data_IF_878872448598
#
_entry.id   IF_878872448598
#
_cell.length_a   1.000
_cell.length_b   1.000
_cell.length_c   1.000
_cell.angle_alpha   90.00
_cell.angle_beta   90.00
_cell.angle_gamma   90.00
#
_symmetry.space_group_name_H-M   'P 1'
#
loop_
_entity.id
_entity.type
_entity.pdbx_description
1 polymer ?
#
# COMPACT_ATOMS: atom_id res chain seq x y z
N UNK A 1 7.14 -17.36 3.98
CA UNK A 1 7.39 -16.17 5.17
C UNK A 1 8.90 -16.17 5.84
N UNK A 2 9.68 -14.93 6.25
CA UNK A 2 10.89 -15.33 6.52
C UNK A 2 10.72 -16.06 7.97
N UNK A 3 12.13 -16.52 8.12
CA UNK A 3 11.94 -17.33 9.04
C UNK A 3 12.36 -16.82 10.82
N UNK A 4 11.67 -17.51 11.87
CA UNK A 4 12.18 -16.63 12.78
C UNK A 4 13.49 -15.89 13.32
N UNK A 5 14.98 -16.74 12.56
CA UNK A 5 16.29 -15.88 12.62
C UNK A 5 16.20 -14.71 12.02
N UNK A 6 14.98 -14.40 10.94
CA UNK A 6 15.02 -12.73 10.77
C UNK A 6 14.69 -11.99 11.00
N UNK A 7 13.36 -12.12 11.95
CA UNK A 7 13.11 -11.39 12.78
C UNK A 7 13.33 -10.92 14.35
N UNK A 8 14.72 -12.01 14.14
CA UNK A 8 15.59 -11.86 15.75
C UNK A 8 17.03 -11.02 15.32
N UNK A 9 16.91 -10.24 13.94
CA UNK A 9 17.74 -9.60 13.66
C UNK A 9 17.85 -8.31 14.35
N UNK A 10 18.52 -7.63 14.91
CA UNK A 10 19.06 -6.53 15.04
C UNK A 10 18.28 -5.35 13.63
N UNK A 11 17.94 -4.17 14.16
CA UNK A 11 17.13 -3.55 13.43
C UNK A 11 17.92 -2.55 12.12
N UNK A 12 19.29 -2.35 12.98
CA UNK A 12 20.06 -1.87 11.94
C UNK A 12 20.31 -3.04 10.88
N UNK A 13 20.78 -4.55 11.06
CA UNK A 13 20.95 -5.11 9.93
C UNK A 13 19.61 -5.41 9.05
N UNK A 14 18.49 -5.56 9.69
CA UNK A 14 17.14 -5.58 8.86
C UNK A 14 17.09 -4.47 8.02
N UNK A 15 17.68 -3.21 8.69
CA UNK A 15 17.21 -1.73 7.84
C UNK A 15 18.24 -2.16 6.41
N UNK A 16 19.33 -2.85 6.15
CA UNK A 16 20.56 -2.28 5.37
C UNK A 16 20.27 -3.83 4.48
N UNK A 17 19.74 -4.70 4.80
CA UNK A 17 19.22 -5.89 4.30
C UNK A 17 18.05 -5.37 3.30
N UNK A 18 16.77 -4.74 3.81
CA UNK A 18 15.98 -4.19 3.11
C UNK A 18 16.16 -3.41 2.33
N UNK A 19 17.40 -2.11 2.49
CA UNK A 19 17.99 -1.38 1.55
C UNK A 19 18.60 -2.37 0.37
N UNK A 20 19.33 -2.95 0.61
CA UNK A 20 19.81 -3.89 -0.63
C UNK A 20 18.57 -4.32 -1.35
N UNK A 21 17.92 -5.03 -0.81
CA UNK A 21 16.21 -5.16 -1.45
C UNK A 21 15.71 -4.51 -2.52
N UNK A 22 15.66 -3.25 -1.64
CA UNK A 22 15.04 -2.22 -2.15
C UNK A 22 15.77 -1.25 -3.81
N UNK A 23 16.57 -1.33 -3.28
CA UNK A 23 18.07 -1.19 -4.23
C UNK A 23 18.24 -1.97 -5.66
N UNK A 24 17.77 -3.17 -5.19
CA UNK A 24 18.01 -4.12 -6.17
C UNK A 24 16.81 -4.19 -7.07
N UNK A 25 15.35 -4.49 -6.62
CA UNK A 25 14.06 -3.98 -7.45
C UNK A 25 13.96 -2.41 -7.89
N UNK A 26 14.69 -2.09 -7.72
CA UNK A 26 14.69 -0.64 -8.72
C UNK A 26 15.09 -1.07 -9.45
N UNK A 27 16.04 -1.86 -9.70
CA UNK A 27 17.11 -2.18 -10.88
C UNK A 27 16.80 -2.99 -11.97
N UNK A 28 16.15 -3.80 -11.48
CA UNK A 28 15.43 -5.11 -12.42
C UNK A 28 14.00 -5.63 -11.53
N UNK A 29 12.87 -6.31 -12.61
CA UNK A 29 12.06 -6.99 -12.21
C UNK A 29 12.01 -7.82 -11.33
N UNK A 30 11.10 -8.34 -10.48
CA UNK A 30 11.21 -9.51 -9.61
C UNK A 30 12.03 -11.00 -9.80
N UNK A 31 11.53 -11.02 -10.84
CA UNK A 31 12.15 -12.24 -12.07
C UNK A 31 13.27 -12.58 -11.74
N UNK A 32 14.39 -11.40 -11.93
CA UNK A 32 15.79 -11.40 -12.23
C UNK A 32 16.17 -10.69 -10.85
N UNK A 33 15.83 -10.51 -9.46
CA UNK A 33 16.08 -10.40 -8.62
C UNK A 33 17.45 -11.43 -8.71
N UNK A 34 18.87 -10.73 -8.07
CA UNK A 34 20.08 -11.16 -7.67
C UNK A 34 20.43 -11.47 -6.48
N UNK A 35 20.35 -12.74 -5.51
CA UNK A 35 20.35 -12.98 -4.71
C UNK A 35 21.92 -12.43 -4.07
N UNK A 36 22.96 -12.51 -5.32
CA UNK A 36 24.01 -12.22 -4.75
C UNK A 36 24.71 -11.18 -4.77
N UNK A 37 23.59 -9.91 -5.35
CA UNK A 37 23.92 -8.51 -5.34
C UNK A 37 23.06 -8.50 -4.19
N UNK A 38 22.78 -8.40 -3.46
CA UNK A 38 21.57 -8.32 -2.65
C UNK A 38 22.37 -8.87 -1.25
N UNK A 39 23.27 -9.54 -0.83
CA UNK A 39 24.02 -10.23 0.10
C UNK A 39 24.73 -9.38 -0.07
N UNK A 40 25.44 -8.76 -1.16
CA UNK A 40 26.80 -8.11 -1.01
C UNK A 40 27.09 -7.03 -1.05
N UNK A 41 25.49 -6.06 -1.23
CA UNK A 41 25.04 -4.82 -0.82
C UNK A 41 24.69 -4.65 1.09
N UNK A 42 24.14 -6.26 1.59
CA UNK A 42 23.37 -6.09 2.48
C UNK A 42 24.90 -6.36 3.38
N UNK A 43 26.01 -6.55 2.95
CA UNK A 43 26.75 -6.99 3.94
C UNK A 43 26.87 -8.65 4.90
N UNK A 44 26.36 -9.43 4.31
CA UNK A 44 25.81 -10.55 4.47
C UNK A 44 26.45 -11.65 3.59
N UNK A 45 26.76 -13.15 4.27
CA UNK A 45 26.91 -14.33 3.25
C UNK A 45 25.99 -14.52 3.42
N UNK A 46 25.84 -15.39 1.60
CA UNK A 46 24.82 -16.07 0.92
C UNK A 46 23.97 -17.28 1.95
N UNK A 47 25.31 -17.86 2.77
CA UNK A 47 24.33 -18.24 3.88
C UNK A 47 23.11 -18.11 4.59
N UNK A 48 23.75 -16.75 5.17
CA UNK A 48 22.64 -15.92 6.19
C UNK A 48 21.70 -15.39 5.21
N UNK A 49 21.05 -15.49 4.49
CA UNK A 49 20.45 -15.19 3.60
C UNK A 49 19.69 -16.25 2.87
N UNK A 50 19.61 -17.69 2.76
CA UNK A 50 19.12 -18.44 3.12
C UNK A 50 18.61 -18.96 4.50
N UNK A 51 19.23 -18.66 5.45
CA UNK A 51 18.88 -18.55 6.96
C UNK A 51 17.56 -17.72 7.30
N UNK A 52 17.37 -16.49 6.20
CA UNK A 52 16.34 -15.27 6.29
C UNK A 52 14.89 -15.80 5.32
N UNK A 53 15.38 -16.60 4.20
CA UNK A 53 14.42 -16.80 3.40
C UNK A 53 14.40 -18.02 2.17
N UNK A 54 13.75 -18.96 2.53
CA UNK A 54 14.22 -20.35 1.87
C UNK A 54 14.42 -20.31 0.24
N UNK A 55 13.71 -19.00 -0.08
CA UNK A 55 13.39 -18.74 -1.80
C UNK A 55 13.38 -17.23 -2.03
N UNK A 56 13.16 -16.91 -3.21
CA UNK A 56 12.66 -15.35 -3.77
C UNK A 56 11.32 -15.41 -3.31
N UNK A 57 10.54 -16.38 -3.63
CA UNK A 57 8.94 -16.14 -3.11
C UNK A 57 8.87 -15.79 -1.61
N UNK A 58 9.51 -16.22 -0.66
CA UNK A 58 9.26 -15.89 0.55
C UNK A 58 10.05 -14.23 0.82
N UNK A 59 10.88 -14.17 0.14
CA UNK A 59 11.31 -12.44 0.22
C UNK A 59 10.16 -11.29 -0.40
N UNK A 60 9.76 -11.97 -1.61
CA UNK A 60 8.44 -10.95 -2.07
C UNK A 60 7.44 -10.66 -0.91
N UNK A 61 7.07 -12.10 -0.42
CA UNK A 61 5.42 -11.76 0.49
C UNK A 61 6.41 -10.97 1.71
N UNK A 62 7.54 -11.31 2.29
CA UNK A 62 7.96 -10.08 2.75
C UNK A 62 7.92 -8.98 2.77
N UNK A 63 8.50 -8.59 1.26
CA UNK A 63 8.26 -6.91 0.73
C UNK A 63 6.92 -6.62 1.64
N UNK A 64 5.73 -7.63 0.29
CA UNK A 64 4.62 -7.16 0.94
C UNK A 64 3.91 -6.94 1.83
N UNK A 65 4.09 -7.53 2.89
CA UNK A 65 3.89 -7.59 4.51
C UNK A 65 4.32 -6.13 4.97
N UNK A 66 6.04 -6.16 4.41
CA UNK A 66 6.59 -4.35 4.94
C UNK A 66 5.86 -3.78 4.02
N UNK A 67 5.81 -3.53 3.02
CA UNK A 67 4.98 -2.38 2.54
C UNK A 67 3.30 -2.44 2.96
N UNK A 68 2.60 -3.57 3.26
CA UNK A 68 1.78 -3.40 4.29
C UNK A 68 1.64 -2.48 5.49
N UNK A 69 2.50 -2.84 6.32
CA UNK A 69 3.02 -2.57 7.29
C UNK A 69 3.15 -0.72 7.40
N UNK A 70 4.05 -0.43 6.04
CA UNK A 70 4.48 0.96 5.88
C UNK A 70 2.85 1.87 5.61
N UNK A 71 1.61 1.03 4.79
CA UNK A 71 0.54 1.44 4.96
C UNK A 71 -0.65 1.76 6.05
N UNK A 72 -0.34 0.80 6.70
CA UNK A 72 -0.82 0.86 7.64
C UNK A 72 -0.74 2.06 9.11
N UNK A 73 1.39 2.41 8.73
CA UNK A 73 1.81 3.52 9.94
C UNK A 73 1.61 4.71 9.31
N UNK A 74 1.14 4.95 7.98
CA UNK A 74 0.60 6.29 7.13
C UNK A 74 -0.56 6.41 7.40
N UNK A 75 -1.16 5.25 7.00
CA UNK A 75 -3.02 5.74 7.68
C UNK A 75 -3.27 5.75 9.47
N UNK A 76 -2.81 5.42 9.82
CA UNK A 76 -2.83 5.41 11.37
C UNK A 76 -2.09 6.86 11.91
N UNK A 77 -1.16 7.31 11.34
CA UNK A 77 -0.38 8.47 11.64
C UNK A 77 -1.76 9.92 11.00
N UNK A 78 -2.15 9.62 9.43
CA UNK A 78 -3.06 10.59 9.27
C UNK A 78 -4.12 10.73 8.98
N UNK A 79 -4.85 9.60 10.04
CA UNK A 79 -6.53 9.25 10.22
C UNK A 79 -6.90 10.80 11.05
N UNK A 80 -6.10 10.96 12.14
CA UNK A 80 -6.78 12.05 13.39
C UNK A 80 -6.81 13.29 12.57
N UNK A 81 -6.01 13.62 11.45
CA UNK A 81 -5.87 15.40 10.93
C UNK A 81 -7.05 15.11 10.18
N UNK A 82 -7.75 14.04 9.47
CA UNK A 82 -8.75 14.39 8.45
C UNK A 82 -10.08 14.71 8.76
N UNK A 83 -10.16 14.98 9.89
CA UNK A 83 -11.60 15.64 10.35
C UNK A 83 -12.90 14.37 10.45
N UNK A 84 -12.25 13.16 10.39
CA UNK A 84 -13.32 12.61 10.13
C UNK A 84 -14.14 12.10 8.97
N UNK A 85 -13.61 12.85 8.08
CA UNK A 85 -13.39 12.56 6.54
C UNK A 85 -12.78 10.88 5.83
N UNK A 86 -13.09 10.07 5.83
CA UNK A 86 -12.41 8.88 5.07
C UNK A 86 -12.41 9.43 3.76
N UNK A 87 -12.80 9.88 3.07
CA UNK A 87 -11.81 10.84 1.67
C UNK A 87 -10.85 11.06 1.50
N UNK A 88 -10.96 12.56 2.64
CA UNK A 88 -9.63 13.36 2.82
C UNK A 88 -8.47 12.21 3.26
N UNK A 89 -8.56 11.07 3.68
CA UNK A 89 -7.65 10.29 4.19
C UNK A 89 -7.13 9.25 2.98
N UNK A 90 -8.52 9.31 1.80
CA UNK A 90 -7.61 8.91 0.56
C UNK A 90 -6.74 9.78 -0.07
N UNK A 91 -7.59 11.05 -0.20
CA UNK A 91 -6.21 11.77 -0.89
C UNK A 91 -5.28 12.52 -0.40
N UNK A 92 -4.74 12.43 0.94
CA UNK A 92 -3.78 12.02 1.53
C UNK A 92 -2.83 10.97 1.53
N UNK A 93 -3.61 9.72 1.01
CA UNK A 93 -2.90 8.74 0.82
C UNK A 93 -2.43 8.69 -0.70
N UNK A 94 -2.89 8.58 -1.41
CA UNK A 94 -2.64 8.77 -3.23
C UNK A 94 -1.45 9.49 -3.10
N UNK A 95 -1.30 11.29 -2.66
CA UNK A 95 -0.60 12.32 -2.22
C UNK A 95 0.64 11.89 -1.94
N UNK A 96 0.85 11.20 -0.85
CA UNK A 96 2.22 10.64 -0.26
C UNK A 96 2.39 9.70 -1.35
N UNK A 97 1.53 8.85 -1.53
CA UNK A 97 1.98 7.45 -2.62
C UNK A 97 3.22 8.21 -4.15
N UNK A 98 2.29 9.00 -4.42
CA UNK A 98 2.94 10.12 -5.47
C UNK A 98 4.51 11.17 -5.13
N UNK A 99 4.30 11.20 -3.71
CA UNK A 99 5.32 12.13 -3.41
C UNK A 99 6.53 10.71 -3.42
N UNK A 100 6.23 9.86 -2.49
CA UNK A 100 7.21 8.67 -2.61
C UNK A 100 7.70 8.56 -4.20
N UNK A 101 6.85 7.93 -5.33
CA UNK A 101 7.16 7.98 -6.72
C UNK A 101 7.79 9.16 -6.87
N UNK A 102 8.06 10.10 -6.62
CA UNK A 102 8.64 11.10 -6.95
C UNK A 102 10.24 11.34 -7.28
N UNK A 103 10.56 10.56 -6.54
CA UNK A 103 12.31 9.81 -6.37
C UNK A 103 12.41 8.48 -7.30
N UNK A 104 13.15 8.55 -8.35
CA UNK A 104 13.14 7.46 -9.55
C UNK A 104 13.57 5.87 -8.88
N UNK A 105 14.29 5.92 -7.63
CA UNK A 105 14.30 4.86 -7.36
C UNK A 105 13.19 3.86 -6.88
N UNK A 106 12.33 5.08 -6.04
CA UNK A 106 11.34 4.47 -5.55
C UNK A 106 10.28 4.14 -6.55
N UNK A 107 10.53 5.44 -7.54
CA UNK A 107 9.15 4.85 -8.67
C UNK A 107 9.57 3.51 -9.48
N UNK A 108 10.90 3.63 -9.72
CA UNK A 108 11.14 2.17 -10.66
C UNK A 108 10.84 0.72 -9.32
N UNK A 109 11.51 0.73 -8.05
CA UNK A 109 10.45 -0.22 -7.51
C UNK A 109 9.70 -0.70 -7.17
N UNK A 110 8.73 0.83 -6.74
CA UNK A 110 6.98 0.59 -6.89
C UNK A 110 6.41 -0.01 -8.50
N UNK A 111 7.30 0.22 -9.62
CA UNK A 111 6.83 -0.14 -10.95
C UNK A 111 6.94 -1.39 -11.25
N UNK A 112 8.50 -2.25 -10.58
CA UNK A 112 8.91 -3.32 -10.69
C UNK A 112 8.18 -4.43 -9.85
N UNK A 113 7.27 -4.06 -8.56
CA UNK A 113 6.75 -4.76 -7.24
C UNK A 113 4.99 -5.11 -8.41
N UNK A 114 4.58 -3.51 -8.52
CA UNK A 114 3.46 -3.55 -9.15
C UNK A 114 3.29 -4.60 -10.53
N UNK A 115 4.56 -4.31 -11.16
CA UNK A 115 4.10 -5.37 -12.87
C UNK A 115 4.00 -6.98 -12.10
N UNK A 116 4.87 -7.44 -11.25
CA UNK A 116 5.03 -8.87 -10.53
C UNK A 116 3.62 -8.58 -10.02
N UNK A 117 3.22 -8.07 -9.56
CA UNK A 117 1.85 -8.27 -8.45
C UNK A 117 0.60 -8.60 -9.62
N UNK A 118 0.63 -7.47 -10.97
CA UNK A 118 -0.27 -8.11 -11.63
C UNK A 118 -0.19 -9.07 -11.96
N UNK A 119 1.16 -9.80 -13.02
CA UNK A 119 1.23 -10.86 -13.59
C UNK A 119 1.01 -12.37 -12.52
N UNK A 120 0.70 -12.17 -11.41
CA UNK A 120 0.29 -13.39 -10.12
C UNK A 120 -0.74 -13.38 -10.08
N UNK A 121 -1.89 -12.15 -10.98
CA UNK A 121 -3.44 -11.96 -10.04
C UNK A 121 -3.60 -11.03 -9.54
N UNK A 122 -2.93 -9.90 -9.04
CA UNK A 122 -3.04 -9.02 -8.48
C UNK A 122 -2.87 -8.60 -7.54
N UNK A 123 -2.97 -7.35 -6.72
CA UNK A 123 -2.89 -7.27 -5.16
C UNK A 123 -3.99 -8.38 -4.58
N UNK A 124 -5.63 -8.21 -4.81
CA UNK A 124 -6.49 -9.70 -4.42
C UNK A 124 -5.71 -10.64 -3.96
N UNK A 125 -4.79 -11.51 -4.57
CA UNK A 125 -4.14 -12.62 -4.32
C UNK A 125 -2.73 -12.27 -3.57
N UNK A 126 -2.43 -11.68 -3.19
CA UNK A 126 -1.88 -11.32 -2.42
C UNK A 126 -1.72 -11.47 -0.76
N UNK A 127 -1.39 -12.63 0.12
CA UNK A 127 -1.98 -13.02 1.59
C UNK A 127 -1.23 -11.50 2.05
N UNK A 128 -1.74 -10.65 1.83
CA UNK A 128 -1.65 -8.97 2.55
C UNK A 128 -2.77 -9.01 3.23
N UNK A 129 -2.67 -8.68 4.79
CA UNK A 129 -4.28 -8.53 5.61
C UNK A 129 -3.69 -7.01 5.84
N UNK A 130 -3.49 -6.27 5.07
CA UNK A 130 -2.74 -5.02 5.23
C UNK A 130 -4.53 -3.99 5.07
N UNK A 131 -5.37 -4.41 4.60
CA UNK A 131 -7.23 -4.41 4.59
C UNK A 131 -7.67 -5.20 4.57
N UNK A 132 -7.43 -6.40 5.88
CA UNK A 132 -8.76 -7.22 6.48
C UNK A 132 -10.18 -6.41 6.75
N UNK A 133 -10.89 -6.83 6.58
CA UNK A 133 -12.81 -6.45 7.09
C UNK A 133 -12.49 -5.84 8.80
N UNK A 134 -11.70 -6.44 9.48
CA UNK A 134 -11.72 -6.24 11.02
C UNK A 134 -10.62 -5.36 11.47
N UNK A 135 -9.55 -4.95 10.64
CA UNK A 135 -8.55 -3.41 10.44
C UNK A 135 -9.28 -2.38 10.33
N UNK A 136 -10.19 -2.89 9.23
CA UNK A 136 -10.93 -1.64 8.54
C UNK A 136 -11.81 -0.76 9.52
N UNK A 137 -12.50 -1.81 10.06
CA UNK A 137 -14.02 -1.65 11.47
C UNK A 137 -13.61 -0.73 11.99
N UNK A 138 -12.23 -1.72 12.63
CA UNK A 138 -11.69 -0.99 13.96
C UNK A 138 -11.19 0.53 13.75
N UNK A 139 -10.11 0.72 12.51
CA UNK A 139 -10.47 2.14 12.22
C UNK A 139 -11.14 2.88 11.99
N UNK A 140 -11.97 2.18 11.78
CA UNK A 140 -13.20 3.80 10.96
C UNK A 140 -13.92 3.55 12.43
N UNK A 141 -13.99 2.62 13.50
CA UNK A 141 -14.80 2.89 14.63
C UNK A 141 -14.00 4.16 15.51
N UNK A 142 -12.48 3.96 15.41
CA UNK A 142 -11.57 4.86 16.07
C UNK A 142 -11.27 5.86 15.84
N UNK A 143 -11.64 6.22 14.06
CA UNK A 143 -11.73 8.00 13.50
C UNK A 143 -12.03 8.50 12.41
N UNK A 144 -13.25 8.03 12.22
CA UNK A 144 -14.20 8.36 11.54
C UNK A 144 -15.90 8.37 12.00
N UNK A 145 -16.97 9.03 11.76
CA UNK A 145 -18.21 8.74 12.31
C UNK A 145 -19.19 7.88 10.83
N UNK A 146 -19.44 6.90 11.29
CA UNK A 146 -20.17 5.67 10.92
C UNK A 146 -22.13 6.39 10.75
N UNK A 147 -22.42 7.93 11.53
CA UNK A 147 -23.81 8.01 11.67
C UNK A 147 -23.31 9.20 10.21
N UNK A 148 -22.49 9.76 9.93
CA UNK A 148 -22.66 10.27 8.43
C UNK A 148 -23.18 9.89 7.13
N UNK A 149 -22.69 8.34 7.08
CA UNK A 149 -22.53 7.16 6.23
C UNK A 149 -23.87 6.85 6.00
N UNK A 150 -24.16 6.57 4.42
CA UNK A 150 -25.73 6.24 4.31
C UNK A 150 -25.58 5.17 4.25
N UNK A 151 -25.69 4.20 5.03
CA UNK A 151 -25.91 2.87 5.25
C UNK A 151 -27.52 2.81 5.37
N UNK A 152 -28.15 1.75 4.61
CA UNK A 152 -29.59 1.16 4.28
C UNK A 152 -29.39 -0.19 5.26
N UNK A 153 -28.48 -0.92 4.31
CA UNK A 153 -28.46 -2.17 4.94
C UNK A 153 -27.03 -2.60 5.30
N UNK A 154 -27.55 -3.67 6.65
CA UNK A 154 -25.85 -4.47 7.06
C UNK A 154 -24.53 -4.25 6.41
N UNK A 155 -24.93 -4.64 5.06
CA UNK A 155 -23.70 -5.25 4.06
C UNK A 155 -23.40 -3.76 3.64
N UNK A 156 -23.70 -2.56 2.97
CA UNK A 156 -23.22 -1.63 2.96
C UNK A 156 -21.78 -0.90 3.05
N UNK A 157 -21.87 -1.00 4.42
CA UNK A 157 -20.28 -0.39 5.08
C UNK A 157 -19.26 -1.24 4.81
N UNK A 158 -19.29 -2.60 4.10
CA UNK A 158 -18.23 -4.08 3.35
C UNK A 158 -18.14 -3.42 2.16
N UNK A 159 -19.50 -3.03 1.35
CA UNK A 159 -19.40 -2.68 -0.15
C UNK A 159 -18.74 -1.17 -0.17
N UNK A 160 -19.61 -0.47 0.47
CA UNK A 160 -18.57 1.08 0.51
C UNK A 160 -16.98 1.07 0.92
N UNK A 161 -17.09 0.13 1.66
CA UNK A 161 -14.96 0.49 1.90
C UNK A 161 -14.33 -1.04 0.56
N UNK A 162 -14.75 -1.75 0.05
CA UNK A 162 -14.44 -2.38 -0.94
C UNK A 162 -14.71 -1.61 -2.16
N UNK A 163 -15.30 -0.66 -2.36
CA UNK A 163 -15.52 0.38 -3.94
C UNK A 163 -14.19 2.04 -3.19
N UNK A 164 -14.11 2.03 -2.19
CA UNK A 164 -13.15 3.04 -1.96
C UNK A 164 -11.69 2.59 -2.19
N UNK A 165 -11.21 1.22 -1.74
CA UNK A 165 -10.18 0.25 -1.96
C UNK A 165 -9.98 0.07 -3.52
N UNK A 166 -11.02 -0.49 -3.69
CA UNK A 166 -10.57 -0.43 -5.83
C UNK A 166 -10.39 0.63 -6.29
N UNK A 167 -10.64 1.84 -5.54
CA UNK A 167 -10.49 3.23 -6.44
C UNK A 167 -9.83 3.71 -6.20
N UNK A 168 -8.94 3.45 -4.84
CA UNK A 168 -7.22 4.02 -4.59
C UNK A 168 -6.52 3.44 -5.17
N UNK A 169 -6.72 1.62 -4.93
CA UNK A 169 -5.95 0.49 -5.76
C UNK A 169 -6.10 0.97 -7.33
N UNK A 170 -6.89 1.26 -8.34
CA UNK A 170 -6.47 1.86 -9.34
C UNK A 170 -5.79 2.75 -9.38
N UNK A 171 -6.43 3.80 -8.81
CA UNK A 171 -5.09 5.23 -8.96
C UNK A 171 -3.76 4.89 -8.48
N UNK A 172 -3.78 4.04 -7.53
CA UNK A 172 -1.74 4.00 -7.07
C UNK A 172 -1.57 2.72 -8.57
N UNK A 173 -2.15 2.08 -8.96
CA UNK A 173 -1.47 1.03 -9.89
C UNK A 173 -1.31 2.33 -11.11
N UNK A 174 -1.97 2.89 -11.39
CA UNK A 174 -2.40 3.89 -13.04
C UNK A 174 -0.86 5.32 -12.32
N UNK A 175 -0.13 5.31 -11.84
CA UNK A 175 0.47 6.39 -10.89
C UNK A 175 1.98 5.92 -11.56
N UNK A 176 1.95 4.54 -11.48
CA UNK A 176 3.56 3.28 -11.91
C UNK A 176 3.17 2.77 -13.10
N UNK A 177 2.37 3.53 -13.44
CA UNK A 177 2.84 2.69 -15.51
C UNK A 177 3.47 4.00 -16.37
N UNK A 178 4.31 2.90 -16.99
CA UNK A 178 5.09 4.11 -18.08
C UNK A 178 4.43 5.48 -18.73
N UNK A 179 4.68 6.30 -18.41
CA UNK A 179 4.03 7.56 -19.19
C UNK A 179 2.84 7.99 -18.35
N UNK A 180 2.60 7.35 -17.10
CA UNK A 180 1.53 8.10 -16.35
C UNK A 180 1.15 9.65 -16.41
N UNK A 181 0.58 10.34 -16.56
CA UNK A 181 0.36 12.19 -16.44
C UNK A 181 -0.29 11.88 -14.74
N UNK A 182 0.41 12.54 -13.41
CA UNK A 182 0.40 12.01 -12.26
C UNK A 182 -0.91 13.38 -12.24
N UNK A 183 -0.95 14.63 -12.49
CA UNK A 183 -1.94 15.33 -12.48
C UNK A 183 -3.39 15.39 -12.74
N UNK A 184 -3.33 14.25 -14.05
CA UNK A 184 -4.49 13.80 -14.60
C UNK A 184 -5.02 12.94 -13.90
N UNK A 185 -4.41 12.01 -12.73
CA UNK A 185 -4.71 10.87 -12.05
C UNK A 185 -5.48 11.18 -10.84
N UNK A 186 -4.58 12.15 -10.27
CA UNK A 186 -5.07 12.87 -9.15
C UNK A 186 -6.92 13.79 -9.51
N UNK A 187 -6.14 14.44 -10.13
CA UNK A 187 -7.79 14.74 -10.52
C UNK A 187 -8.94 14.00 -11.37
N UNK A 188 -8.87 12.57 -11.76
CA UNK A 188 -9.61 11.72 -12.09
C UNK A 188 -9.89 10.99 -10.89
N UNK A 189 -9.00 10.75 -9.46
CA UNK A 189 -9.27 10.44 -8.80
C UNK A 189 -10.01 10.55 -8.22
N UNK A 190 -9.85 12.35 -7.60
CA UNK A 190 -10.44 13.72 -6.82
C UNK A 190 -12.06 13.76 -7.38
N UNK A 191 -12.37 13.19 -8.77
CA UNK A 191 -13.33 13.19 -9.70
C UNK A 191 -14.09 11.97 -9.34
N UNK A 192 -13.60 10.96 -9.00
CA UNK A 192 -14.19 9.38 -8.57
C UNK A 192 -14.63 9.42 -6.91
N UNK A 193 -13.93 9.80 -6.29
CA UNK A 193 -13.96 10.59 -4.76
C UNK A 193 -15.06 11.48 -4.39
N UNK A 194 -15.49 12.26 -5.18
CA UNK A 194 -16.70 12.73 -4.71
C UNK A 194 -17.85 12.47 -5.74
N UNK A 195 -18.17 11.38 -6.44
CA UNK A 195 -18.98 10.77 -7.09
C UNK A 195 -19.55 9.31 -5.90
N UNK A 196 -18.49 8.73 -4.98
CA UNK A 196 -18.31 8.19 -4.06
C UNK A 196 -19.25 8.77 -2.95
N UNK A 197 -18.66 10.16 -2.90
CA UNK A 197 -19.22 10.92 -1.73
C UNK A 197 -20.75 11.21 -1.95
N UNK A 198 -21.14 11.69 -3.09
CA UNK A 198 -22.69 11.91 -3.08
C UNK A 198 -23.37 10.43 -3.06
N UNK A 199 -22.80 9.61 -2.92
CA UNK A 199 -23.87 8.37 -2.69
C UNK A 199 -23.65 7.84 -1.36
N UNK A 200 -22.52 8.08 -0.80
CA UNK A 200 -22.04 7.52 0.74
C UNK A 200 -22.65 8.34 1.65
N UNK A 201 -22.66 9.45 1.20
CA UNK A 201 -22.39 10.16 2.64
C UNK A 201 -24.23 10.61 2.61
N UNK A 202 -24.83 11.09 3.90
CA UNK A 202 -25.87 11.29 4.39
C UNK A 202 -26.02 13.24 3.56
N UNK A 203 -26.82 13.53 3.08
CA UNK A 203 -27.20 14.49 2.51
C UNK A 203 -26.74 15.81 3.62
N UNK A 204 -26.92 15.90 4.74
CA UNK A 204 -26.92 16.71 5.38
C UNK A 204 -24.90 16.72 5.51
N UNK A 205 -24.42 15.68 5.87
CA UNK A 205 -23.05 15.12 5.77
C UNK A 205 -22.30 15.70 4.64
N UNK A 206 -23.00 16.08 3.13
CA UNK A 206 -22.74 16.55 2.20
C UNK A 206 -22.54 18.26 2.15
N UNK A 207 -22.77 19.24 2.60
CA UNK A 207 -22.68 20.26 3.30
C UNK A 207 -21.12 20.48 3.66
N UNK A 208 -20.31 19.53 4.65
CA UNK A 208 -19.76 20.31 5.16
C UNK A 208 -18.14 19.53 4.35
N UNK A 209 -18.29 18.30 3.37
CA UNK A 209 -17.09 18.48 2.65
C UNK A 209 -17.37 18.93 1.02
N UNK A 210 -17.76 20.39 1.01
CA UNK A 210 -17.13 21.15 -0.05
C UNK A 210 -16.74 22.64 0.72
#
# INVERSE_FOLDING_TARGET
MPTDTFYRLPQQKRDRLLAAIHGELSRVPVTELSVNRIVHEAGISRGSFYQYFRDRDDLVQYLLEYVDSCFHGFITAAAPACGGDPFELLRRFLSSIRAFGDDPVNRAFCTNLLAHLRANGGVQHCRSNAFSPEWIEGMFDRYFDRSRLNLAEPEDFKLMTELMQTVLQGAVAALFMPGADADALERAFDRKLLILQRGMLKKEAQADAC
#
